data_IF_199105908039
#
_entry.id   IF_199105908039
#
_cell.length_a   1.000
_cell.length_b   1.000
_cell.length_c   1.000
_cell.angle_alpha   90.00
_cell.angle_beta   90.00
_cell.angle_gamma   90.00
#
_symmetry.space_group_name_H-M   'P 1'
#
loop_
_entity.id
_entity.type
_entity.pdbx_description
1 polymer ?
#
# COMPACT_ATOMS: atom_id res chain seq x y z
N UNK A 1 -11.95 1.85 -6.75
CA UNK A 1 -11.70 1.04 -7.25
C UNK A 1 -10.91 -1.05 -6.45
N UNK A 2 -11.70 -1.33 -6.18
CA UNK A 2 -11.61 -2.57 -5.52
C UNK A 2 -10.68 -2.87 -4.60
N UNK A 3 -9.21 -2.79 -5.79
CA UNK A 3 -8.15 -2.92 -4.33
C UNK A 3 -6.85 -1.90 -5.03
N UNK A 4 -6.16 -1.45 -4.50
CA UNK A 4 -4.95 -0.57 -4.23
C UNK A 4 -3.61 -1.14 -4.28
N UNK A 5 -3.02 -0.99 -5.44
CA UNK A 5 -1.95 -1.01 -5.84
C UNK A 5 -0.79 -0.12 -5.28
N UNK A 6 0.10 -1.04 -4.13
CA UNK A 6 1.13 -0.53 -3.64
C UNK A 6 2.47 -1.05 -4.07
N UNK A 7 3.53 0.03 -4.05
CA UNK A 7 4.67 -0.33 -4.05
C UNK A 7 5.60 -0.11 -2.65
N UNK A 8 6.84 -1.04 -2.90
CA UNK A 8 7.15 -0.51 -1.15
C UNK A 8 8.84 -0.38 -1.81
N UNK A 9 9.40 1.10 -0.21
CA UNK A 9 10.62 1.58 -0.76
C UNK A 9 11.26 1.47 0.53
N UNK A 10 12.63 1.33 0.82
CA UNK A 10 12.93 1.94 2.16
C UNK A 10 12.70 3.39 2.80
N UNK A 11 12.45 3.17 3.92
CA UNK A 11 12.07 4.26 4.81
C UNK A 11 12.74 5.54 4.60
N UNK A 12 14.55 5.25 4.72
CA UNK A 12 15.55 5.95 4.31
C UNK A 12 15.76 6.88 3.39
N UNK A 13 15.05 6.44 1.97
CA UNK A 13 14.80 6.60 0.37
C UNK A 13 13.57 7.61 0.59
N UNK A 14 12.72 7.70 1.50
CA UNK A 14 11.47 8.46 1.31
C UNK A 14 11.51 10.04 1.97
N UNK A 15 11.36 10.87 1.44
CA UNK A 15 11.43 12.20 1.94
C UNK A 15 9.93 12.92 1.61
N UNK A 16 9.67 13.70 2.05
CA UNK A 16 8.42 14.47 1.98
C UNK A 16 9.24 16.03 1.46
N UNK A 17 8.83 16.26 0.18
CA UNK A 17 9.47 17.54 -0.32
C UNK A 17 8.37 18.93 0.11
N UNK A 18 6.75 18.42 -0.21
CA UNK A 18 6.20 19.22 0.03
C UNK A 18 4.39 19.02 0.29
N UNK A 19 4.12 19.94 0.78
CA UNK A 19 2.41 19.72 0.80
C UNK A 19 2.19 19.08 2.59
N UNK A 20 3.32 18.43 3.47
CA UNK A 20 3.30 18.22 4.81
C UNK A 20 2.32 18.62 5.26
N UNK A 21 1.38 19.93 5.25
CA UNK A 21 0.26 20.87 6.08
C UNK A 21 -0.78 20.07 5.28
N UNK A 22 -1.09 18.98 4.22
CA UNK A 22 -2.33 18.48 3.36
C UNK A 22 -2.20 16.97 4.19
N UNK A 23 -1.37 16.31 5.02
CA UNK A 23 -1.00 14.94 5.25
C UNK A 23 -1.85 14.63 6.47
N UNK A 24 -2.80 13.51 6.84
CA UNK A 24 -3.38 13.29 7.55
C UNK A 24 -2.82 12.22 7.30
N UNK A 25 -2.75 11.40 8.16
CA UNK A 25 -2.49 10.61 9.25
C UNK A 25 -3.54 9.57 10.62
N UNK A 26 -3.79 8.45 9.53
CA UNK A 26 -4.75 7.23 10.85
C UNK A 26 -4.24 6.21 10.67
N UNK A 27 -4.09 5.92 12.20
CA UNK A 27 -3.69 4.43 13.15
C UNK A 27 -4.42 3.91 13.56
N UNK A 28 -5.37 3.04 12.74
CA UNK A 28 -6.74 2.30 13.31
C UNK A 28 -6.34 1.44 13.69
N UNK A 29 -5.26 0.62 14.12
CA UNK A 29 -4.47 -0.19 14.67
C UNK A 29 -2.61 -0.74 15.07
N UNK A 30 -2.68 -1.28 15.77
CA UNK A 30 -1.37 -1.69 15.80
C UNK A 30 -0.87 -2.38 14.84
N UNK A 31 -1.64 -2.42 13.40
CA UNK A 31 -0.54 -2.78 12.30
C UNK A 31 0.19 -1.48 11.40
N UNK A 32 -0.25 -0.32 11.75
CA UNK A 32 0.34 0.57 10.80
C UNK A 32 -0.26 1.53 11.19
N UNK A 33 0.50 2.57 10.36
CA UNK A 33 -0.30 4.05 9.95
C UNK A 33 -0.48 4.36 8.91
N UNK A 34 -1.98 5.17 8.54
CA UNK A 34 -2.16 5.25 6.72
C UNK A 34 -2.27 6.62 6.47
N UNK A 35 -1.59 7.22 5.36
CA UNK A 35 -1.35 8.62 4.91
C UNK A 35 -2.21 8.95 4.04
N UNK A 36 -3.03 9.73 3.82
CA UNK A 36 -3.71 10.60 2.61
C UNK A 36 -3.93 12.13 2.77
N UNK A 37 -4.11 12.54 2.14
CA UNK A 37 -4.24 14.00 1.19
C UNK A 37 -5.83 14.19 1.62
N UNK A 38 -5.76 15.57 3.05
CA UNK A 38 -6.52 16.30 3.21
C UNK A 38 -7.44 16.68 2.27
N UNK A 39 -7.18 17.39 1.06
CA UNK A 39 -7.34 17.93 0.14
C UNK A 39 -8.55 17.40 -0.69
N UNK A 40 -8.20 16.01 -1.21
CA UNK A 40 -8.81 15.41 -2.00
C UNK A 40 -9.43 14.00 -1.42
N UNK A 41 -8.64 13.52 -0.74
CA UNK A 41 -8.72 12.09 0.35
C UNK A 41 -8.24 10.73 -0.56
N UNK A 42 -7.06 10.95 -1.11
CA UNK A 42 -5.99 10.41 -1.56
C UNK A 42 -5.23 9.86 -1.04
N UNK A 43 -5.53 8.48 -0.56
CA UNK A 43 -4.83 7.47 0.25
C UNK A 43 -3.14 8.15 -0.17
N UNK A 44 -1.94 7.98 0.37
CA UNK A 44 -0.75 8.16 -0.05
C UNK A 44 0.32 7.08 0.18
N UNK A 45 0.04 6.51 1.71
CA UNK A 45 1.45 5.87 1.99
C UNK A 45 0.66 4.72 2.83
N UNK A 46 1.24 3.77 3.31
CA UNK A 46 1.09 2.86 4.67
C UNK A 46 2.75 2.99 5.07
N UNK A 47 2.59 2.56 6.29
CA UNK A 47 3.76 2.53 6.88
C UNK A 47 3.58 1.58 8.02
N UNK A 48 3.81 0.30 7.72
CA UNK A 48 3.91 -0.96 8.87
C UNK A 48 4.68 -1.11 9.92
N UNK A 49 4.03 -1.37 11.50
CA UNK A 49 4.96 -1.12 12.46
C UNK A 49 5.91 -2.20 12.50
N UNK A 50 5.53 -3.35 12.13
CA UNK A 50 6.41 -4.31 12.20
C UNK A 50 6.81 -4.80 10.98
N UNK A 51 7.32 -3.68 9.68
CA UNK A 51 8.38 -3.27 9.04
C UNK A 51 9.01 -2.17 8.80
N UNK A 52 9.32 -1.24 10.03
CA UNK A 52 9.03 0.16 10.36
C UNK A 52 10.77 1.07 9.12
N UNK A 53 11.41 -0.26 8.43
CA UNK A 53 12.57 0.46 7.57
C UNK A 53 11.89 0.20 6.40
N UNK A 54 10.35 0.28 6.62
CA UNK A 54 9.90 0.31 4.64
C UNK A 54 8.50 1.13 4.71
N UNK A 55 8.69 1.32 3.91
CA UNK A 55 6.93 2.37 3.76
C UNK A 55 6.22 2.08 2.37
N UNK A 56 5.36 1.60 2.11
CA UNK A 56 4.49 1.47 0.99
C UNK A 56 3.96 3.06 0.57
N UNK A 57 3.74 2.98 -0.52
CA UNK A 57 3.77 3.96 -1.34
C UNK A 57 2.46 3.54 -2.22
N UNK A 58 1.49 3.95 -2.51
CA UNK A 58 0.21 4.48 -3.93
C UNK A 58 0.42 4.03 -5.33
N UNK A 59 1.00 2.89 -5.54
CA UNK A 59 1.48 2.98 -7.28
C UNK A 59 0.53 4.20 -8.76
N UNK A 60 -0.57 4.37 -7.87
CA UNK A 60 -1.17 5.34 -9.00
C UNK A 60 -1.03 6.37 -8.46
N UNK A 61 0.08 7.03 -7.43
CA UNK A 61 0.52 8.85 -7.08
C UNK A 61 1.45 8.82 -7.27
N UNK A 62 2.27 7.55 -8.20
CA UNK A 62 3.35 8.22 -8.67
C UNK A 62 3.49 8.89 -10.26
N UNK A 63 4.25 9.68 -10.57
CA UNK A 63 4.42 10.35 -11.62
C UNK A 63 4.02 9.88 -13.37
N UNK A 64 4.75 8.31 -12.78
CA UNK A 64 4.38 7.11 -13.94
C UNK A 64 4.25 6.00 -13.47
N UNK A 65 3.25 6.22 -13.18
CA UNK A 65 2.57 4.80 -12.50
C UNK A 65 3.00 3.53 -12.94
N UNK A 66 2.89 3.21 -14.92
CA UNK A 66 3.51 2.04 -15.61
C UNK A 66 4.91 1.75 -14.75
N UNK A 67 5.54 2.41 -14.45
CA UNK A 67 6.88 1.82 -14.08
C UNK A 67 6.94 0.87 -13.14
N UNK A 68 5.69 0.46 -12.42
CA UNK A 68 5.65 -0.35 -11.29
C UNK A 68 4.21 -1.47 -11.46
N UNK A 69 4.82 -2.32 -12.45
CA UNK A 69 4.19 -3.35 -12.16
C UNK A 69 3.10 -4.35 -10.90
N UNK A 70 1.97 -4.74 -10.37
CA UNK A 70 1.78 -5.48 -9.49
C UNK A 70 2.64 -7.19 -9.52
N UNK A 71 3.21 -7.73 -8.85
CA UNK A 71 3.54 -9.07 -8.73
C UNK A 71 2.84 -10.32 -8.06
N UNK A 72 1.86 -9.93 -7.59
CA UNK A 72 0.82 -10.55 -6.43
C UNK A 72 -0.45 -9.91 -6.18
N UNK A 73 -1.26 -10.99 -5.48
CA UNK A 73 -2.61 -9.99 -4.76
C UNK A 73 -2.49 -10.80 -3.28
N UNK A 74 -2.40 -9.79 -2.22
CA UNK A 74 -2.96 -10.08 -0.86
C UNK A 74 -4.44 -10.13 -0.37
N UNK A 75 -4.96 -10.48 0.46
CA UNK A 75 -5.88 -10.35 1.55
C UNK A 75 -6.84 -10.90 0.41
N UNK A 76 -6.74 -11.91 -0.81
CA UNK A 76 -7.83 -12.02 -1.84
C UNK A 76 -8.85 -12.63 -1.49
N UNK A 77 -8.75 -13.16 -0.08
CA UNK A 77 -10.66 -13.46 0.10
C UNK A 77 -11.16 -12.73 0.67
N UNK A 78 -10.92 -11.24 1.25
CA UNK A 78 -11.49 -10.36 1.18
C UNK A 78 -11.81 -9.40 -0.20
N UNK A 79 -11.65 -9.99 -1.30
CA UNK A 79 -12.44 -8.93 -1.82
C UNK A 79 -14.19 -9.75 -2.07
N UNK A 80 -14.59 -8.38 -2.88
CA UNK A 80 -15.95 -8.80 -3.03
C UNK A 80 -16.42 -9.85 -4.47
N UNK A 81 -17.26 -10.52 -4.56
CA UNK A 81 -17.15 -11.97 -4.95
C UNK A 81 -16.81 -11.70 -6.60
N UNK A 82 -17.93 -10.79 -7.04
CA UNK A 82 -17.99 -10.18 -8.72
C UNK A 82 -16.34 -9.47 -8.90
N UNK A 83 -15.40 -9.46 -8.19
CA UNK A 83 -14.45 -8.72 -8.25
C UNK A 83 -12.90 -9.94 -8.42
N UNK A 84 -13.27 -10.72 -9.70
CA UNK A 84 -12.31 -11.56 -9.81
C UNK A 84 -10.77 -10.96 -10.50
N UNK A 85 -9.45 -11.00 -10.14
CA UNK A 85 -8.84 -10.38 -10.76
C UNK A 85 -8.41 -10.75 -12.41
N UNK A 86 -8.08 -10.07 -13.43
CA UNK A 86 -8.19 -10.54 -15.02
C UNK A 86 -6.45 -11.00 -14.96
N UNK A 87 -5.80 -11.17 -14.12
CA UNK A 87 -4.38 -11.39 -14.40
C UNK A 87 -4.06 -12.80 -13.75
N UNK A 88 -2.85 -13.50 -14.01
CA UNK A 88 -2.68 -14.60 -13.87
C UNK A 88 -1.90 -14.25 -12.82
N UNK A 89 -1.86 -13.38 -11.93
CA UNK A 89 -0.51 -13.45 -10.79
C UNK A 89 -0.65 -13.91 -9.48
N UNK A 90 -0.20 -14.58 -9.02
CA UNK A 90 0.09 -15.03 -7.43
C UNK A 90 -1.20 -14.29 -6.44
N UNK A 91 -1.94 -15.16 -6.08
CA UNK A 91 -3.19 -14.67 -5.00
C UNK A 91 -3.14 -15.19 -3.88
N UNK A 92 -3.08 -14.54 -2.91
CA UNK A 92 -2.58 -15.15 -0.98
C UNK A 92 -4.50 -14.43 -0.71
N UNK A 93 -4.89 -15.55 0.00
CA UNK A 93 -5.97 -15.07 1.13
C UNK A 93 -5.55 -14.18 2.23
N UNK A 94 -4.37 -13.83 2.61
CA UNK A 94 -4.26 -13.12 3.72
C UNK A 94 -2.33 -12.68 2.68
N UNK A 95 -1.78 -12.78 4.24
CA UNK A 95 0.17 -12.49 3.74
C UNK A 95 0.17 -13.24 2.74
N UNK A 96 1.24 -13.11 1.95
CA UNK A 96 2.28 -13.65 1.53
C UNK A 96 3.15 -14.53 2.07
N UNK A 97 4.13 -15.84 2.28
CA UNK A 97 4.84 -17.03 2.62
C UNK A 97 5.84 -15.92 3.24
N UNK A 98 6.12 -15.01 2.27
CA UNK A 98 7.57 -14.27 2.49
C UNK A 98 7.55 -12.78 3.37
N UNK A 99 6.38 -12.43 3.53
CA UNK A 99 5.86 -11.29 4.49
C UNK A 99 6.64 -10.99 5.79
N UNK A 100 7.77 -10.39 5.80
CA UNK A 100 8.50 -10.01 6.89
C UNK A 100 7.68 -9.70 7.84
N UNK A 101 7.64 -9.93 9.13
CA UNK A 101 7.60 -10.13 10.68
C UNK A 101 5.79 -10.58 11.02
N UNK A 102 5.39 -11.65 9.35
CA UNK A 102 4.79 -12.44 9.92
C UNK A 102 5.15 -13.33 10.00
N UNK A 103 5.24 -14.78 10.72
CA UNK A 103 5.50 -15.97 10.71
C UNK A 103 4.35 -16.85 11.10
#
# INVERSE_FOLDING_TARGET
MPALVFTTVKLADYVLEQGEDAIGRVKTTEFGERSFCTRCGTPLTIHVDFQGDEIDVTAATLDDPAQVTPGFHIFYAERLSWNEAGDDLPRYDGWRPETRGRE
#
